data_IF_247903188043
#
_entry.id   IF_247903188043
#
_cell.length_a   1.000
_cell.length_b   1.000
_cell.length_c   1.000
_cell.angle_alpha   90.00
_cell.angle_beta   90.00
_cell.angle_gamma   90.00
#
_symmetry.space_group_name_H-M   'P 1'
#
loop_
_entity.id
_entity.type
_entity.pdbx_description
1 polymer ?
#
# COMPACT_ATOMS: atom_id res chain seq x y z
N UNK A 1 4.19 6.15 -18.53
CA UNK A 1 5.28 5.11 -17.96
C UNK A 1 4.42 5.09 -16.50
N UNK A 2 5.65 3.81 -15.96
CA UNK A 2 4.86 3.44 -14.24
C UNK A 2 6.13 4.02 -13.94
N UNK A 3 5.58 4.02 -12.34
CA UNK A 3 6.80 4.29 -11.16
C UNK A 3 6.24 3.68 -9.79
N UNK A 4 6.90 2.10 -9.63
CA UNK A 4 6.37 1.30 -8.86
C UNK A 4 7.41 1.62 -7.39
N UNK A 5 6.51 2.07 -6.26
CA UNK A 5 7.03 2.43 -5.34
C UNK A 5 6.28 1.83 -3.52
N UNK A 6 7.05 1.83 -2.55
CA UNK A 6 6.03 1.53 -1.41
C UNK A 6 4.96 2.30 -1.12
N UNK A 7 3.65 1.59 -1.16
CA UNK A 7 2.33 2.49 -0.89
C UNK A 7 1.86 1.26 0.15
N UNK A 8 1.38 2.05 1.48
CA UNK A 8 0.97 1.56 2.19
C UNK A 8 -0.04 2.18 3.48
N UNK A 9 -0.51 2.11 4.32
CA UNK A 9 -1.02 3.18 5.36
C UNK A 9 -0.24 3.76 6.05
N UNK A 10 0.49 3.25 6.09
CA UNK A 10 1.52 4.27 7.48
C UNK A 10 2.80 4.95 6.28
N UNK A 11 2.85 4.59 5.01
CA UNK A 11 4.26 5.29 3.87
C UNK A 11 2.89 5.37 3.02
N UNK A 12 2.01 6.26 2.39
CA UNK A 12 1.34 6.78 1.81
C UNK A 12 1.61 7.52 0.33
N UNK A 13 2.62 7.85 0.62
CA UNK A 13 3.17 8.81 -0.97
C UNK A 13 2.40 10.29 -1.01
N UNK A 14 1.73 10.26 -0.43
CA UNK A 14 0.82 11.83 -0.20
C UNK A 14 1.21 13.26 -1.02
N UNK A 15 2.21 13.50 -1.29
CA UNK A 15 2.87 14.29 -2.05
C UNK A 15 3.64 13.52 -3.20
N UNK A 16 4.10 12.43 -3.46
CA UNK A 16 4.93 11.61 -4.19
C UNK A 16 3.82 11.06 -5.42
N UNK A 17 2.46 10.63 -4.98
CA UNK A 17 1.60 10.35 -5.69
C UNK A 17 0.72 11.07 -7.04
N UNK A 18 0.52 12.60 -6.15
CA UNK A 18 -0.13 13.43 -6.95
C UNK A 18 0.69 14.39 -7.82
N UNK A 19 2.05 14.38 -7.69
CA UNK A 19 2.94 14.50 -8.38
C UNK A 19 3.54 13.93 -9.48
N UNK A 20 3.58 12.55 -9.12
CA UNK A 20 3.48 11.53 -10.45
C UNK A 20 2.43 11.38 -11.40
N UNK A 21 1.36 11.38 -10.91
CA UNK A 21 0.19 11.96 -11.75
C UNK A 21 -0.35 12.74 -12.61
N UNK A 22 0.51 13.91 -12.15
CA UNK A 22 0.44 15.45 -12.88
C UNK A 22 1.61 15.26 -13.94
N UNK A 23 2.10 14.61 -13.86
CA UNK A 23 3.28 14.36 -15.17
C UNK A 23 2.80 13.12 -15.80
N UNK A 24 2.12 12.51 -15.65
CA UNK A 24 1.45 11.14 -16.23
C UNK A 24 2.38 9.76 -15.97
N UNK A 25 2.89 9.54 -15.33
CA UNK A 25 3.70 8.97 -14.69
C UNK A 25 2.65 8.27 -13.86
N UNK A 26 2.57 6.76 -13.86
CA UNK A 26 1.23 5.81 -13.28
C UNK A 26 1.99 5.26 -11.73
N UNK A 27 1.44 5.83 -10.74
CA UNK A 27 2.19 4.69 -9.65
C UNK A 27 1.50 3.61 -9.45
N UNK A 28 2.42 2.84 -9.06
CA UNK A 28 1.99 1.47 -8.44
C UNK A 28 2.55 1.06 -7.59
N UNK A 29 2.10 0.24 -6.31
CA UNK A 29 1.88 -0.03 -4.93
C UNK A 29 2.57 -1.29 -4.89
N UNK A 30 3.81 -1.52 -4.12
CA UNK A 30 4.52 -2.74 -3.58
C UNK A 30 4.48 -2.48 -2.05
N UNK A 31 4.21 -4.19 -1.89
CA UNK A 31 3.86 -4.22 -0.23
C UNK A 31 2.66 -3.51 0.04
N UNK A 32 1.67 -3.27 -0.52
CA UNK A 32 0.46 -2.88 -0.17
C UNK A 32 0.14 -2.62 1.48
N UNK A 33 0.35 -3.87 2.06
CA UNK A 33 0.22 -4.29 3.31
C UNK A 33 1.50 -4.52 4.15
N UNK A 34 2.54 -3.48 3.42
CA UNK A 34 3.59 -3.04 4.73
C UNK A 34 4.14 -4.94 5.39
N UNK A 35 3.85 -5.91 4.26
CA UNK A 35 4.22 -7.19 4.74
C UNK A 35 3.46 -7.54 6.49
N UNK A 36 2.73 -6.80 6.69
CA UNK A 36 2.14 -7.24 7.58
C UNK A 36 2.57 -6.53 9.36
N UNK A 37 4.01 -5.95 8.87
CA UNK A 37 4.39 -5.20 9.72
C UNK A 37 3.66 -3.88 10.54
N UNK A 38 4.15 -3.79 11.98
CA UNK A 38 3.43 -2.50 12.27
C UNK A 38 1.95 -2.75 12.77
N UNK A 39 1.67 -4.42 12.76
CA UNK A 39 0.60 -4.45 13.21
C UNK A 39 -1.01 -4.08 12.34
N UNK A 40 -0.35 -3.64 11.12
CA UNK A 40 -1.68 -3.59 10.05
C UNK A 40 -2.69 -4.02 9.68
N UNK A 41 -2.84 -5.86 10.15
CA UNK A 41 -3.67 -6.08 10.25
C UNK A 41 -5.08 -6.21 11.33
N UNK A 42 -4.47 -5.83 12.56
CA UNK A 42 -4.84 -5.78 13.26
C UNK A 42 -5.28 -3.97 14.13
N UNK A 43 -4.98 -2.90 12.83
CA UNK A 43 -5.27 -1.61 13.07
C UNK A 43 -6.59 -1.66 13.54
N UNK A 44 -6.76 -0.82 14.49
CA UNK A 44 -8.57 -0.07 14.96
C UNK A 44 -9.49 0.70 13.99
N UNK A 45 -8.69 1.14 13.54
CA UNK A 45 -8.71 2.42 12.12
C UNK A 45 -9.43 1.43 11.06
N UNK A 46 -8.17 0.38 10.66
CA UNK A 46 -8.64 -0.33 9.21
C UNK A 46 -9.81 -1.18 9.55
N UNK A 47 -9.79 -2.28 10.65
CA UNK A 47 -10.67 -3.01 11.07
C UNK A 47 -12.09 -2.77 11.49
N UNK A 48 -12.19 -1.22 12.30
CA UNK A 48 -13.61 -0.76 11.95
C UNK A 48 -14.21 -0.52 10.72
N UNK A 49 -13.03 0.35 9.96
CA UNK A 49 -13.46 0.11 8.64
C UNK A 49 -14.21 -1.12 7.76
N UNK A 50 -13.01 -2.06 7.71
CA UNK A 50 -13.92 -3.51 7.69
C UNK A 50 -14.77 -3.77 8.03
N UNK A 51 -15.24 -3.90 9.24
CA UNK A 51 -16.64 -3.91 9.63
C UNK A 51 -17.82 -3.28 9.20
N UNK A 52 -17.45 -2.11 8.96
CA UNK A 52 -18.51 -1.11 8.31
C UNK A 52 -19.27 -1.87 7.18
N UNK A 53 -18.07 -2.19 6.09
CA UNK A 53 -18.37 -3.02 4.75
C UNK A 53 -18.64 -4.62 4.81
N UNK A 54 -18.28 -5.30 6.02
CA UNK A 54 -17.85 -6.55 5.77
C UNK A 54 -17.00 -7.06 4.66
N UNK A 55 -15.88 -6.69 4.90
CA UNK A 55 -14.39 -6.63 4.33
C UNK A 55 -13.41 -7.15 4.93
N UNK A 56 -12.03 -7.83 4.86
CA UNK A 56 -11.36 -7.30 5.65
C UNK A 56 -9.82 -6.23 5.55
N UNK A 57 -9.44 -6.15 6.23
CA UNK A 57 -8.60 -5.48 6.42
C UNK A 57 -7.30 -5.19 4.71
N UNK A 58 -7.31 -6.23 4.58
CA UNK A 58 -7.13 -6.14 3.43
C UNK A 58 -7.64 -5.76 2.25
N UNK A 59 -8.58 -6.11 2.06
CA UNK A 59 -9.61 -5.77 0.77
C UNK A 59 -9.62 -4.31 1.19
N UNK A 60 -10.05 -3.42 2.18
CA UNK A 60 -10.03 -1.61 2.96
C UNK A 60 -8.74 -1.27 2.19
N UNK A 61 -7.40 -1.51 2.50
CA UNK A 61 -6.11 -0.90 2.27
C UNK A 61 -6.23 -1.30 0.52
N UNK A 62 -6.62 -2.47 -0.05
CA UNK A 62 -6.25 -2.28 -1.36
C UNK A 62 -7.38 -1.64 -2.04
N UNK A 63 -8.77 -1.17 -1.59
CA UNK A 63 -9.86 -0.76 -2.10
C UNK A 63 -9.19 1.08 -1.71
N UNK A 64 -8.77 1.38 -0.77
CA UNK A 64 -7.83 2.31 -0.56
C UNK A 64 -6.99 2.93 -1.35
N UNK A 65 -5.78 2.01 -1.77
CA UNK A 65 -5.00 2.15 -2.90
C UNK A 65 -5.64 2.44 -4.11
N UNK A 66 -6.93 1.67 -4.61
CA UNK A 66 -7.40 1.83 -5.85
C UNK A 66 -8.40 3.09 -5.96
N UNK A 67 -9.17 3.54 -5.18
CA UNK A 67 -9.67 4.65 -4.92
C UNK A 67 -8.91 5.98 -5.20
N UNK A 68 -7.08 6.06 -4.82
CA UNK A 68 -6.51 7.01 -5.23
C UNK A 68 -5.92 6.82 -6.77
N UNK A 69 -6.32 5.77 -7.53
CA UNK A 69 -5.89 5.96 -8.87
C UNK A 69 -4.42 5.29 -8.82
N UNK A 70 -3.98 4.28 -7.85
CA UNK A 70 -2.88 3.76 -7.86
C UNK A 70 -2.95 2.23 -7.87
N UNK A 71 -2.18 1.70 -8.99
CA UNK A 71 -2.30 -0.03 -9.62
C UNK A 71 -1.48 -0.48 -7.97
N UNK A 72 -2.35 -1.54 -7.48
CA UNK A 72 -1.97 -2.13 -6.35
C UNK A 72 -0.94 -3.90 -6.90
N UNK A 73 0.05 -4.04 -5.93
CA UNK A 73 0.00 -5.47 -6.40
C UNK A 73 0.41 -6.42 -4.62
N UNK A 74 -0.60 -7.29 -4.99
CA UNK A 74 -0.45 -7.89 -3.45
C UNK A 74 -0.23 -9.70 -3.86
N UNK A 75 0.48 -9.89 -3.04
CA UNK A 75 1.00 -10.95 -3.40
C UNK A 75 0.15 -12.01 -2.34
N UNK A 76 -0.04 -13.16 -2.65
CA UNK A 76 -0.16 -14.31 -2.14
C UNK A 76 0.04 -15.31 -2.82
N UNK A 77 0.29 -16.54 -1.45
CA UNK A 77 0.17 -17.69 -1.98
C UNK A 77 -0.58 -19.18 -2.03
N UNK A 78 -1.76 -18.41 -1.02
CA UNK A 78 -2.84 -19.00 -0.64
C UNK A 78 -3.94 -18.32 -1.63
N UNK A 79 -4.61 -19.45 -2.18
CA UNK A 79 -5.97 -19.08 -3.47
C UNK A 79 -7.14 -18.27 -2.64
N UNK A 80 -7.52 -19.00 -1.83
CA UNK A 80 -8.47 -17.91 -1.12
C UNK A 80 -8.08 -16.84 -0.36
N UNK A 81 -6.93 -16.49 -0.56
CA UNK A 81 -6.63 -14.96 -0.30
C UNK A 81 -6.59 -14.19 -1.46
N UNK A 82 -6.16 -14.89 -2.51
CA UNK A 82 -6.21 -14.03 -3.80
C UNK A 82 -7.25 -13.60 -4.99
N UNK A 83 -8.50 -14.68 -4.50
CA UNK A 83 -9.67 -14.11 -4.43
C UNK A 83 -10.51 -13.21 -3.35
N UNK A 84 -10.03 -13.13 -2.38
CA UNK A 84 -10.45 -12.24 -1.54
C UNK A 84 -9.33 -10.73 -1.73
N UNK A 85 -8.47 -10.37 -2.26
CA UNK A 85 -7.67 -9.92 -2.68
C UNK A 85 -8.01 -8.82 -3.67
N UNK A 86 -8.78 -9.69 -4.43
CA UNK A 86 -9.06 -9.11 -6.06
C UNK A 86 -10.57 -8.65 -5.87
N UNK A 87 -11.17 -9.28 -4.82
CA UNK A 87 -12.95 -8.99 -4.88
C UNK A 87 -12.75 -7.64 -3.62
N UNK A 88 -12.74 -6.51 -5.02
CA UNK A 88 -12.66 -4.93 -4.25
C UNK A 88 -13.65 -3.82 -4.67
N UNK A 89 -14.02 -4.73 -5.81
CA UNK A 89 -14.67 -3.62 -7.10
C UNK A 89 -16.40 -3.27 -6.21
N UNK A 90 -16.75 -4.34 -5.74
CA UNK A 90 -18.10 -4.14 -5.41
C UNK A 90 -18.60 -3.32 -3.77
N UNK A 91 -17.55 -2.75 -3.60
CA UNK A 91 -17.61 -1.74 -2.01
C UNK A 91 -16.97 -0.58 -2.70
N UNK A 92 -16.97 0.67 -2.20
CA UNK A 92 -16.61 2.25 -2.35
C UNK A 92 -15.82 2.50 -0.35
N UNK A 93 -14.97 3.27 -0.08
CA UNK A 93 -14.95 3.85 0.98
C UNK A 93 -15.56 5.09 0.53
N UNK A 94 -15.74 6.07 1.94
CA UNK A 94 -16.83 7.01 1.57
C UNK A 94 -15.23 7.52 2.31
N UNK A 95 -15.57 9.18 1.90
CA UNK A 95 -14.57 10.55 2.02
C UNK A 95 -14.12 10.52 3.68
N UNK A 96 -15.23 9.76 4.46
CA UNK A 96 -14.70 10.08 6.00
C UNK A 96 -13.46 8.82 6.01
N UNK A 97 -13.67 7.18 5.52
CA UNK A 97 -13.16 6.51 6.05
C UNK A 97 -11.72 6.70 5.17
N UNK A 98 -11.87 7.40 3.64
CA UNK A 98 -10.48 8.06 3.17
C UNK A 98 -9.70 9.14 4.25
N UNK A 99 -10.39 9.54 4.76
CA UNK A 99 -9.42 10.79 5.87
C UNK A 99 -9.26 9.87 7.04
N UNK A 100 -9.78 9.08 7.24
CA UNK A 100 -9.64 7.94 8.73
C UNK A 100 -7.89 7.48 8.18
N UNK A 101 -8.34 6.93 6.81
CA UNK A 101 -6.96 6.35 6.62
C UNK A 101 -5.55 7.56 6.36
N UNK A 102 -5.77 8.16 5.66
CA UNK A 102 -4.75 9.57 5.41
C UNK A 102 -4.53 9.62 6.85
N UNK A 103 -4.67 9.99 8.23
CA UNK A 103 -4.32 9.98 9.17
C UNK A 103 -3.40 8.90 10.13
N UNK A 104 -3.59 8.06 9.33
CA UNK A 104 -2.55 6.66 9.54
C UNK A 104 -1.04 7.26 9.09
N UNK A 105 -0.87 8.10 8.42
CA UNK A 105 0.41 8.05 7.35
C UNK A 105 1.26 8.96 8.20
N UNK A 106 2.89 7.89 8.34
CA UNK A 106 3.65 8.26 9.26
C UNK A 106 5.02 8.72 8.39
N UNK A 107 4.92 8.39 6.68
CA UNK A 107 5.55 8.51 5.59
C UNK A 107 6.71 7.62 6.18
N UNK A 108 6.60 7.39 6.77
CA UNK A 108 7.99 6.48 6.80
C UNK A 108 8.14 4.55 6.44
N UNK A 109 8.81 4.32 5.38
CA UNK A 109 9.13 3.10 5.05
C UNK A 109 9.16 1.85 5.88
N UNK A 110 8.50 0.76 5.64
CA UNK A 110 8.55 -0.25 6.75
C UNK A 110 9.90 -1.38 6.44
N UNK A 111 10.61 -0.60 5.72
CA UNK A 111 11.83 -1.30 5.21
C UNK A 111 12.80 -0.71 5.58
N UNK A 112 13.43 0.29 4.30
CA UNK A 112 14.55 1.19 4.63
C UNK A 112 14.49 2.06 3.73
N UNK A 113 15.32 3.46 3.76
CA UNK A 113 15.12 4.59 3.37
C UNK A 113 16.47 4.03 2.12
N UNK A 114 15.76 4.59 0.80
CA UNK A 114 16.69 4.39 -0.83
C UNK A 114 17.88 5.55 -0.68
N UNK A 115 17.97 6.79 0.20
CA UNK A 115 18.95 7.70 0.58
C UNK A 115 19.28 7.46 1.31
N UNK A 116 19.79 6.22 2.34
CA UNK A 116 20.39 6.08 3.27
C UNK A 116 21.59 5.42 2.50
N UNK A 117 23.07 6.09 2.31
CA UNK A 117 24.22 5.52 1.97
C UNK A 117 24.28 3.96 2.22
N UNK A 118 24.18 3.88 3.74
CA UNK A 118 24.49 2.59 3.93
C UNK A 118 23.40 1.02 3.61
N UNK A 119 22.76 1.39 2.84
CA UNK A 119 21.83 0.85 1.94
C UNK A 119 21.90 0.57 0.60
N UNK A 120 22.28 2.03 0.38
CA UNK A 120 23.46 1.63 -0.76
C UNK A 120 24.10 1.00 -1.10
N UNK A 121 25.09 0.99 -0.84
CA UNK A 121 26.13 0.07 -0.05
C UNK A 121 25.92 -1.25 -0.17
N UNK A 122 24.84 -1.44 0.75
CA UNK A 122 24.13 -2.81 1.13
C UNK A 122 23.48 -3.59 -0.26
N UNK A 123 22.67 -2.87 -1.01
CA UNK A 123 22.11 -3.12 -2.58
C UNK A 123 23.12 -3.68 -3.33
N UNK A 124 24.17 -2.38 -3.65
CA UNK A 124 25.02 -2.38 -4.86
C UNK A 124 25.80 -3.25 -4.62
N UNK A 125 26.18 -4.19 -3.23
CA UNK A 125 26.97 -5.00 -3.17
C UNK A 125 26.77 -6.43 -3.46
N UNK A 126 25.41 -6.41 -3.45
CA UNK A 126 24.99 -7.48 -4.16
C UNK A 126 25.10 -8.61 -4.84
N UNK A 127 25.73 -9.60 -5.05
CA UNK A 127 26.04 -10.57 -6.22
C UNK A 127 25.44 -11.76 -6.64
N UNK A 128 24.12 -11.33 -7.74
CA UNK A 128 23.24 -12.49 -7.59
C UNK A 128 23.62 -13.27 -9.02
N UNK A 129 23.16 -14.57 -9.48
CA UNK A 129 23.53 -15.43 -10.51
C UNK A 129 21.76 -15.66 -10.85
N UNK A 130 21.26 -14.19 -11.70
CA UNK A 130 20.02 -14.02 -12.10
C UNK A 130 20.15 -13.67 -13.79
#
# INVERSE_FOLDING_TARGET
>A
AVNQIEVNPFNQQLHAVPWMQSRGIQPEAWAPFAEGKNGLFQHPVLTAIGQKYGKSVGQVVLRWIYQRGIVSLAKSVRKERMEENINILDFELNSEDMQQIAALDTATSAFFSHRDPAMVEWLTGRKLDV
#
